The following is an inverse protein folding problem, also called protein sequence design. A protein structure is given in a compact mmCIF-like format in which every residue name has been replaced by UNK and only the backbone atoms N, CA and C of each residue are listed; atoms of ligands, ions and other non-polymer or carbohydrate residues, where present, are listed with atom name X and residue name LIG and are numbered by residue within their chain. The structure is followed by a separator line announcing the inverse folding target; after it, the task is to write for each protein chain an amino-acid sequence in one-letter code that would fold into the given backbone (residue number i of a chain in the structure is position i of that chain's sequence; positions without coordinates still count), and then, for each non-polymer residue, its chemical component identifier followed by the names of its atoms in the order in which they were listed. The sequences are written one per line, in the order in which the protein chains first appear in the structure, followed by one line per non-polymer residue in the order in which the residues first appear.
data_IF_650013847822
#
_entry.id   IF_650013847822
#
_cell.length_a   1.000
_cell.length_b   1.000
_cell.length_c   1.000
_cell.angle_alpha   90.00
_cell.angle_beta   90.00
_cell.angle_gamma   90.00
#
_symmetry.space_group_name_H-M   'P 1'
#
loop_
_entity.id
_entity.type
_entity.pdbx_description
1 polymer ?
#
# COMPACT_ATOMS: atom_id res chain seq x y z
N UNK A 1 13.06 -35.31 -21.95
CA UNK A 1 11.91 -34.80 -22.14
C UNK A 1 11.00 -34.57 -20.83
N UNK A 2 10.80 -35.56 -19.63
CA UNK A 2 10.36 -35.15 -18.55
C UNK A 2 10.96 -33.95 -17.99
N UNK A 3 12.24 -34.03 -17.54
CA UNK A 3 12.84 -33.02 -16.68
C UNK A 3 12.67 -31.66 -17.55
N UNK A 4 12.50 -30.79 -18.85
CA UNK A 4 12.61 -29.94 -19.02
C UNK A 4 10.59 -29.59 -19.00
N UNK A 5 10.09 -30.76 -18.94
CA UNK A 5 8.20 -29.81 -18.92
C UNK A 5 8.50 -30.05 -17.18
N UNK A 6 9.21 -30.42 -16.40
CA UNK A 6 9.28 -30.15 -14.97
C UNK A 6 9.87 -28.75 -14.76
N UNK A 7 10.62 -28.57 -15.21
CA UNK A 7 11.42 -27.04 -15.32
C UNK A 7 10.57 -26.22 -15.66
N UNK A 8 9.72 -26.31 -17.06
CA UNK A 8 8.54 -25.13 -17.62
C UNK A 8 7.71 -25.43 -16.76
N UNK A 9 7.32 -26.11 -15.86
CA UNK A 9 6.16 -26.42 -15.30
C UNK A 9 6.62 -25.05 -13.48
N UNK A 10 8.03 -25.62 -13.26
CA UNK A 10 8.17 -24.49 -12.06
C UNK A 10 8.40 -23.52 -12.58
N UNK A 11 8.22 -22.95 -13.96
CA UNK A 11 8.99 -21.77 -14.16
C UNK A 11 7.76 -21.14 -14.02
N UNK A 12 6.17 -21.66 -14.71
CA UNK A 12 5.07 -21.55 -14.49
C UNK A 12 4.60 -20.90 -13.00
N UNK A 13 4.71 -21.89 -12.22
CA UNK A 13 4.32 -21.74 -10.70
C UNK A 13 5.13 -20.27 -9.95
N UNK A 14 6.54 -19.79 -10.34
CA UNK A 14 6.84 -18.67 -9.80
C UNK A 14 6.66 -17.50 -10.21
N UNK A 15 5.69 -17.65 -11.34
CA UNK A 15 5.15 -16.16 -12.08
C UNK A 15 4.02 -15.32 -11.57
N UNK A 16 2.86 -16.22 -10.71
CA UNK A 16 2.13 -15.35 -10.53
C UNK A 16 1.08 -15.20 -9.43
N UNK A 17 1.88 -14.91 -8.97
CA UNK A 17 1.26 -14.51 -7.00
C UNK A 17 1.59 -12.76 -7.02
N UNK A 18 0.81 -12.37 -8.13
CA UNK A 18 0.99 -10.63 -7.95
C UNK A 18 -0.12 -9.96 -7.21
N UNK A 19 0.04 -9.32 -6.72
CA UNK A 19 -1.04 -8.20 -6.31
C UNK A 19 -0.67 -7.38 -6.91
N UNK A 20 -1.80 -5.93 -7.33
CA UNK A 20 -1.35 -4.67 -7.50
C UNK A 20 -1.88 -3.32 -6.72
N UNK A 21 -0.66 -2.79 -5.78
CA UNK A 21 -1.03 -1.53 -5.15
C UNK A 21 -0.88 -0.38 -6.08
N UNK A 22 -2.13 0.64 -5.87
CA UNK A 22 -2.04 1.77 -6.76
C UNK A 22 -2.45 2.41 -5.15
N UNK A 23 -0.94 3.87 -5.12
CA UNK A 23 -1.82 4.73 -4.47
C UNK A 23 -1.77 5.75 -5.32
N UNK A 24 -3.21 6.71 -5.20
CA UNK A 24 -3.36 7.61 -5.97
C UNK A 24 -3.74 8.68 -4.75
N UNK A 25 -3.02 9.88 -5.30
CA UNK A 25 -3.65 11.57 -4.79
C UNK A 25 -4.41 12.35 -5.78
N UNK A 26 -5.43 12.65 -5.12
CA UNK A 26 -6.36 13.65 -5.81
C UNK A 26 -5.94 14.68 -5.65
N UNK A 27 -5.39 16.11 -5.86
CA UNK A 27 -5.29 17.28 -5.23
C UNK A 27 -6.60 18.40 -6.08
N UNK A 28 -6.90 18.98 -5.18
CA UNK A 28 -7.73 20.20 -5.84
C UNK A 28 -7.24 21.91 -5.40
N UNK A 29 -7.28 22.71 -5.93
CA UNK A 29 -7.38 23.52 -6.45
C UNK A 29 -6.63 24.69 -4.56
N UNK A 30 -7.53 24.28 -3.76
CA UNK A 30 -6.94 24.97 -2.41
C UNK A 30 -6.02 24.17 -1.63
N UNK A 31 -5.41 23.38 -1.87
CA UNK A 31 -4.47 22.11 -1.61
C UNK A 31 -5.41 20.84 -0.47
N UNK A 32 -6.48 21.19 -0.81
CA UNK A 32 -7.17 19.68 -0.06
C UNK A 32 -7.09 18.68 -1.02
N UNK A 33 -7.78 17.42 -0.61
CA UNK A 33 -7.69 16.24 -1.38
C UNK A 33 -8.15 15.26 -0.91
N UNK A 34 -7.75 13.87 -1.65
CA UNK A 34 -7.92 12.83 -1.62
C UNK A 34 -6.76 11.70 -1.75
N UNK A 35 -7.04 10.94 -0.37
CA UNK A 35 -5.32 9.65 -1.01
C UNK A 35 -6.03 8.32 -0.38
N UNK A 36 -6.09 7.50 -1.49
CA UNK A 36 -6.34 6.31 -1.07
C UNK A 36 -5.01 5.30 -1.66
N UNK A 37 -5.02 4.40 -0.92
CA UNK A 37 -4.29 2.74 -1.42
C UNK A 37 -5.42 1.95 -2.37
N UNK A 38 -5.36 1.35 -3.05
CA UNK A 38 -6.17 0.55 -3.55
C UNK A 38 -5.00 -1.16 -4.31
N UNK A 39 -5.84 -2.10 -2.95
CA UNK A 39 -5.09 -3.04 -3.28
C UNK A 39 -6.08 -4.66 -3.81
N UNK A 40 -5.19 -5.10 -5.09
CA UNK A 40 -5.86 -5.47 -6.46
C UNK A 40 -5.01 -7.26 -5.66
N UNK A 41 -5.80 -8.15 -5.11
CA UNK A 41 -5.32 -9.43 -5.20
C UNK A 41 -5.87 -10.56 -5.77
N UNK A 42 -7.25 -9.99 -6.60
CA UNK A 42 -7.80 -11.06 -7.61
C UNK A 42 -6.69 -11.85 -8.37
N UNK A 43 -5.68 -12.19 -9.27
CA UNK A 43 -5.05 -12.49 -9.54
C UNK A 43 -4.72 -13.96 -8.29
N UNK A 44 -4.55 -13.73 -7.30
CA UNK A 44 -3.98 -14.31 -6.35
C UNK A 44 -5.49 -15.40 -6.04
N UNK A 45 -6.26 -14.68 -5.85
CA UNK A 45 -7.10 -15.11 -5.81
C UNK A 45 -8.28 -16.39 -6.45
N UNK A 46 -7.62 -15.97 -8.26
CA UNK A 46 -7.64 -16.65 -9.08
C UNK A 46 -6.63 -18.15 -8.96
N UNK A 47 -5.31 -18.11 -8.52
CA UNK A 47 -4.85 -19.16 -8.03
C UNK A 47 -5.24 -20.04 -7.64
N UNK A 48 -5.16 -19.72 -6.22
CA UNK A 48 -5.04 -20.04 -4.31
C UNK A 48 -6.06 -19.66 -3.75
N UNK A 49 -7.13 -19.44 -4.98
CA UNK A 49 -8.90 -18.71 -3.68
C UNK A 49 -9.36 -20.09 -2.65
N UNK A 50 -8.96 -20.97 -3.46
CA UNK A 50 -9.85 -22.13 -2.62
C UNK A 50 -8.98 -22.41 -1.32
N UNK A 51 -7.00 -22.34 -1.29
CA UNK A 51 -6.86 -22.34 -0.08
C UNK A 51 -7.44 -21.89 0.90
N UNK A 52 -7.28 -20.27 0.35
CA UNK A 52 -7.82 -18.72 1.15
C UNK A 52 -8.98 -19.28 1.60
N UNK A 53 -10.29 -19.93 1.03
CA UNK A 53 -11.37 -19.52 1.55
C UNK A 53 -11.22 -20.85 2.76
N UNK A 54 -10.88 -21.95 2.23
CA UNK A 54 -10.69 -23.03 2.95
C UNK A 54 -9.45 -22.83 4.92
N UNK A 55 -8.92 -21.78 4.78
CA UNK A 55 -8.38 -21.00 5.48
C UNK A 55 -8.95 -20.27 6.06
N UNK A 56 -10.01 -19.50 5.63
CA UNK A 56 -10.88 -18.19 6.10
C UNK A 56 -12.19 -19.07 6.56
N UNK A 57 -12.29 -19.87 6.46
CA UNK A 57 -13.60 -20.77 6.63
C UNK A 57 -15.19 -20.05 5.62
N UNK A 58 -15.47 -21.29 5.66
CA UNK A 58 -16.86 -20.86 4.82
C UNK A 58 -17.90 -19.38 4.88
N UNK A 59 -17.73 -18.81 6.31
CA UNK A 59 -18.37 -17.71 6.60
C UNK A 59 -17.49 -16.28 5.79
N UNK A 60 -16.25 -16.68 5.47
CA UNK A 60 -15.74 -15.56 4.61
C UNK A 60 -15.30 -15.56 2.87
N UNK A 61 -16.23 -16.12 2.38
CA UNK A 61 -16.23 -16.44 0.84
C UNK A 61 -16.45 -15.48 -0.09
N UNK A 62 -17.55 -14.89 0.49
CA UNK A 62 -17.77 -13.63 -0.07
C UNK A 62 -18.09 -12.59 0.94
N UNK A 63 -17.16 -11.13 0.99
CA UNK A 63 -17.39 -10.23 1.65
C UNK A 63 -17.36 -9.09 1.12
N UNK A 64 -18.14 -7.94 1.37
CA UNK A 64 -18.36 -6.64 1.54
C UNK A 64 -18.42 -5.88 2.68
N UNK A 65 -17.04 -5.37 2.83
CA UNK A 65 -17.44 -4.81 4.68
C UNK A 65 -16.84 -3.43 4.65
N UNK A 66 -17.08 -2.25 5.13
CA UNK A 66 -16.48 -1.31 5.29
C UNK A 66 -16.29 -0.70 6.38
N UNK A 67 -15.25 -0.20 7.15
CA UNK A 67 -15.23 -0.10 8.24
C UNK A 67 -14.07 1.34 8.47
N UNK A 68 -14.42 2.32 9.81
CA UNK A 68 -13.33 3.34 10.06
C UNK A 68 -12.44 2.63 11.33
N UNK A 69 -11.08 3.15 11.17
CA UNK A 69 -10.56 3.59 12.29
C UNK A 69 -10.32 3.52 13.82
N UNK A 70 -11.70 4.85 13.73
CA UNK A 70 -11.82 5.63 14.65
C UNK A 70 -12.75 4.12 15.80
N UNK A 71 -13.58 3.53 15.01
CA UNK A 71 -14.89 2.79 15.45
C UNK A 71 -13.83 1.80 16.53
N UNK A 72 -13.39 0.84 15.34
CA UNK A 72 -12.01 -0.04 16.10
C UNK A 72 -11.00 0.87 17.06
N UNK A 73 -10.61 1.29 16.85
CA UNK A 73 -9.95 2.18 18.43
C UNK A 73 -10.66 2.50 19.80
N UNK A 74 -11.87 2.96 19.58
CA UNK A 74 -13.16 3.18 20.36
C UNK A 74 -13.65 1.85 21.18
N UNK A 75 -12.98 0.64 20.65
CA UNK A 75 -13.33 -0.76 20.42
C UNK A 75 -12.35 -0.93 21.53
N UNK A 76 -10.89 -0.28 21.08
CA UNK A 76 -9.56 -1.00 21.67
C UNK A 76 -8.96 -0.03 22.30
N UNK A 77 -9.77 0.86 23.02
CA UNK A 77 -8.93 1.65 23.96
C UNK A 77 -8.29 1.19 25.11
N UNK A 78 -8.64 0.68 25.75
CA UNK A 78 -8.08 -0.19 26.50
C UNK A 78 -6.78 -0.40 26.60
N UNK A 79 -5.80 -1.45 25.48
CA UNK A 79 -4.99 -1.79 24.89
C UNK A 79 -4.14 -0.54 24.10
N UNK A 80 -4.91 0.26 23.35
CA UNK A 80 -3.97 1.57 22.81
C UNK A 80 -3.76 2.60 23.45
N UNK A 81 -4.30 2.60 24.93
CA UNK A 81 -3.77 3.05 26.01
C UNK A 81 -2.10 2.46 26.87
N UNK A 82 -2.19 1.54 26.51
CA UNK A 82 -0.97 0.78 27.11
C UNK A 82 -0.16 1.32 25.79
N UNK A 83 0.30 1.22 24.74
CA UNK A 83 1.03 1.87 24.02
C UNK A 83 1.55 2.34 24.38
N UNK A 84 3.26 2.78 23.84
CA UNK A 84 3.68 4.47 23.72
C UNK A 84 3.46 5.03 23.34
N UNK A 85 3.29 6.52 23.74
CA UNK A 85 2.89 7.72 23.25
C UNK A 85 3.19 8.13 22.06
N UNK A 86 4.51 7.63 21.39
CA UNK A 86 4.79 7.80 19.90
C UNK A 86 3.79 7.06 19.03
N UNK A 87 3.82 6.01 19.52
CA UNK A 87 2.73 4.95 19.23
C UNK A 87 1.06 5.15 19.02
N UNK A 88 0.42 5.56 20.09
CA UNK A 88 -0.27 6.12 19.91
C UNK A 88 -0.69 7.12 19.28
N UNK A 89 0.39 8.13 18.89
CA UNK A 89 0.31 9.17 18.30
C UNK A 89 0.29 9.01 16.79
N UNK A 90 0.59 7.85 16.44
CA UNK A 90 0.78 7.07 14.61
C UNK A 90 -0.34 6.22 14.58
N UNK A 91 -1.01 5.59 15.32
CA UNK A 91 -2.47 5.13 15.75
C UNK A 91 -3.58 5.96 15.54
N UNK A 92 -3.54 7.31 15.63
CA UNK A 92 -4.26 8.54 15.86
C UNK A 92 -4.82 8.73 14.18
N UNK A 93 -3.73 8.86 13.82
CA UNK A 93 -3.10 9.60 12.52
C UNK A 93 -4.30 8.73 11.48
N UNK A 94 -4.71 7.29 11.76
CA UNK A 94 -5.73 6.01 11.41
C UNK A 94 -7.21 6.84 11.33
N UNK A 95 -7.36 7.27 12.23
CA UNK A 95 -8.80 7.81 12.83
C UNK A 95 -9.67 8.15 11.69
N UNK A 96 -9.46 8.90 10.72
CA UNK A 96 -9.84 9.12 9.68
C UNK A 96 -10.03 8.51 8.53
N UNK A 97 -9.10 7.14 8.55
CA UNK A 97 -9.02 6.58 7.27
C UNK A 97 -10.47 5.61 7.06
N UNK A 98 -10.91 5.19 6.22
CA UNK A 98 -11.80 4.16 5.67
C UNK A 98 -11.48 3.36 5.31
N UNK A 99 -11.29 1.77 5.23
CA UNK A 99 -11.04 0.63 5.34
C UNK A 99 -12.25 0.01 4.32
N UNK A 100 -12.63 -0.43 2.85
CA UNK A 100 -13.55 -1.11 2.26
C UNK A 100 -12.53 -2.20 1.41
N UNK A 101 -13.45 -3.50 1.50
CA UNK A 101 -12.87 -4.56 1.38
C UNK A 101 -14.19 -4.97 0.81
N UNK A 102 -13.30 -5.82 -0.65
CA UNK A 102 -14.33 -6.80 -1.37
C UNK A 102 -13.75 -8.11 -1.73
N UNK A 103 -14.13 -8.97 -1.18
CA UNK A 103 -13.68 -10.30 -1.68
C UNK A 103 -15.03 -11.44 -2.09
N UNK A 104 -14.70 -11.79 -3.40
CA UNK A 104 -15.87 -12.41 -3.64
C UNK A 104 -15.44 -13.89 -4.48
N UNK A 105 -15.43 -15.11 -3.27
CA UNK A 105 -14.91 -16.51 -3.90
C UNK A 105 -15.43 -17.32 -5.60
N UNK A 106 -16.45 -16.55 -5.59
CA UNK A 106 -17.63 -16.84 -6.83
C UNK A 106 -16.85 -15.78 -8.08
N UNK A 107 -16.46 -14.63 -7.93
CA UNK A 107 -16.21 -13.54 -8.74
C UNK A 107 -14.68 -13.39 -9.04
N UNK A 108 -13.80 -14.58 -8.21
CA UNK A 108 -12.20 -14.37 -8.02
C UNK A 108 -12.05 -13.36 -7.77
N UNK A 109 -12.40 -12.22 -7.10
CA UNK A 109 -11.80 -11.11 -6.29
C UNK A 109 -11.67 -10.86 -5.05
N UNK A 110 -10.83 -9.93 -4.77
CA UNK A 110 -10.51 -9.32 -3.63
C UNK A 110 -9.40 -8.50 -3.92
N UNK A 111 -10.93 -7.16 -3.62
CA UNK A 111 -10.20 -5.70 -3.91
C UNK A 111 -10.19 -5.06 -1.93
N UNK A 112 -9.25 -4.49 -2.12
CA UNK A 112 -9.16 -3.34 -0.33
C UNK A 112 -8.71 -1.87 -0.79
N UNK A 113 -9.09 -1.07 -0.40
CA UNK A 113 -8.91 0.27 -0.68
C UNK A 113 -9.01 0.60 0.28
N UNK A 114 -8.14 1.36 1.05
CA UNK A 114 -7.80 2.28 2.21
C UNK A 114 -7.42 3.67 1.62
N UNK A 115 -8.62 4.62 2.19
CA UNK A 115 -8.98 6.34 1.97
C UNK A 115 -8.97 7.20 2.92
N UNK A 116 -8.32 8.28 2.75
CA UNK A 116 -8.75 9.46 3.70
C UNK A 116 -9.10 10.72 2.85
N UNK A 117 -9.24 11.89 3.10
CA UNK A 117 -9.75 12.98 2.64
C UNK A 117 -9.01 13.99 3.81
N UNK A 118 -7.90 14.68 2.71
CA UNK A 118 -6.82 15.98 3.58
C UNK A 118 -7.22 17.29 3.63
N UNK A 119 -6.42 17.72 4.57
CA UNK A 119 -6.51 19.21 4.43
C UNK A 119 -5.36 20.06 3.51
N UNK A 120 -4.20 19.40 3.97
CA UNK A 120 -2.90 19.77 3.15
C UNK A 120 -2.23 18.30 3.24
N UNK A 121 -1.79 18.42 1.31
CA UNK A 121 -0.75 17.24 1.43
C UNK A 121 0.36 16.69 2.29
N UNK A 122 0.52 17.96 2.81
CA UNK A 122 1.83 18.32 3.60
C UNK A 122 1.65 17.22 4.88
N UNK A 123 0.49 16.76 5.00
CA UNK A 123 -0.61 16.16 6.85
C UNK A 123 -0.26 14.68 5.81
N UNK A 124 0.01 13.86 4.68
CA UNK A 124 0.35 12.71 4.58
C UNK A 124 1.31 12.18 4.96
N UNK A 125 1.22 10.76 5.31
CA UNK A 125 2.18 10.16 5.27
C UNK A 125 2.40 8.64 5.34
N UNK A 126 3.08 7.74 5.45
CA UNK A 126 3.29 6.62 4.86
C UNK A 126 2.08 5.79 5.65
N UNK A 127 1.01 5.64 4.71
CA UNK A 127 0.12 4.77 5.55
C UNK A 127 0.19 3.49 5.16
N UNK A 128 0.95 3.02 4.73
CA UNK A 128 1.35 1.32 4.52
C UNK A 128 2.17 0.96 5.15
N UNK A 129 2.93 1.81 5.64
CA UNK A 129 3.97 1.50 7.19
C UNK A 129 2.65 2.24 8.62
N UNK A 130 1.91 2.71 8.35
CA UNK A 130 1.09 2.91 9.78
C UNK A 130 0.49 1.66 9.73
N UNK A 131 -0.64 1.27 8.80
CA UNK A 131 -1.20 -0.14 8.78
C UNK A 131 -0.51 -1.70 9.34
N UNK A 132 1.04 -1.23 8.76
CA UNK A 132 2.06 -2.54 9.72
C UNK A 132 1.94 -2.98 10.97
N UNK A 133 1.93 -1.11 11.61
CA UNK A 133 1.68 -1.15 12.97
C UNK A 133 0.57 -1.58 13.72
N UNK A 134 -0.50 -1.02 12.78
CA UNK A 134 -1.63 -1.70 13.76
C UNK A 134 -1.75 -3.23 13.67
N UNK A 135 -1.47 -3.60 12.34
CA UNK A 135 -1.35 -5.21 12.03
C UNK A 135 -0.73 -5.83 13.25
N UNK A 136 0.15 -5.26 13.71
CA UNK A 136 1.19 -5.73 14.76
C UNK A 136 0.47 -5.79 16.08
N UNK A 137 -0.23 -4.93 16.53
CA UNK A 137 -1.28 -4.81 17.67
C UNK A 137 -2.72 -5.86 17.34
N UNK A 138 -2.83 -6.38 16.37
CA UNK A 138 -4.18 -6.96 16.55
C UNK A 138 -3.92 -8.57 16.69
N UNK A 139 -2.45 -8.66 17.02
CA UNK A 139 -2.07 -10.23 17.04
C UNK A 139 -1.13 -10.72 16.35
N UNK A 140 -0.83 -10.34 14.70
CA UNK A 140 0.44 -10.61 14.07
C UNK A 140 -0.34 -11.55 13.01
N UNK A 141 -0.33 -12.01 12.25
CA UNK A 141 -0.80 -12.97 10.87
C UNK A 141 -2.02 -13.69 10.74
N UNK A 142 -2.80 -13.83 11.88
CA UNK A 142 -4.05 -14.68 11.90
C UNK A 142 -5.40 -13.47 11.94
N UNK A 143 -4.83 -12.22 11.87
CA UNK A 143 -6.71 -11.31 11.69
C UNK A 143 -6.56 -10.69 10.66
N UNK A 144 -5.78 -10.86 9.30
CA UNK A 144 -6.02 -10.35 8.04
C UNK A 144 -5.50 -11.60 6.82
N UNK A 145 -6.27 -12.28 6.19
CA UNK A 145 -6.08 -12.88 5.03
C UNK A 145 -4.47 -12.14 4.14
N UNK A 146 -3.95 -10.65 4.30
CA UNK A 146 -3.07 -10.45 3.61
C UNK A 146 -1.79 -10.81 4.99
N UNK A 147 -1.85 -11.00 6.13
CA UNK A 147 -0.85 -11.31 7.04
C UNK A 147 -0.25 -9.76 7.48
N UNK A 148 1.19 -10.28 8.01
CA UNK A 148 1.98 -8.79 8.14
C UNK A 148 2.32 -8.05 6.71
N UNK A 149 1.99 -8.14 5.50
CA UNK A 149 2.15 -8.21 4.47
C UNK A 149 2.49 -6.82 3.61
N UNK A 150 2.05 -5.96 4.89
CA UNK A 150 2.39 -4.10 4.05
C UNK A 150 3.58 -3.87 4.32
N UNK A 151 4.74 -4.36 4.98
CA UNK A 151 5.94 -4.80 5.48
C UNK A 151 6.46 -2.78 6.22
N UNK A 152 7.44 -3.13 7.01
CA UNK A 152 8.28 -1.91 7.00
C UNK A 152 9.23 -2.34 6.21
N UNK A 153 9.07 -0.80 5.37
CA UNK A 153 9.93 -0.69 3.86
C UNK A 153 11.49 0.47 4.92
N UNK A 154 11.30 0.85 6.66
CA UNK A 154 12.19 1.46 7.15
C UNK A 154 11.99 3.37 6.55
N UNK A 155 11.01 3.22 6.13
CA UNK A 155 11.13 4.88 4.98
C UNK A 155 9.64 5.50 5.69
N UNK A 156 10.14 6.70 5.77
CA UNK A 156 8.96 7.76 6.00
C UNK A 156 8.64 8.77 4.73
N UNK A 157 7.45 8.37 4.12
CA UNK A 157 6.94 9.39 2.91
C UNK A 157 6.70 10.79 3.46
N UNK A 158 7.25 11.54 2.53
CA UNK A 158 7.53 13.23 3.01
C UNK A 158 6.62 13.95 1.76
N UNK A 159 5.01 14.12 1.65
CA UNK A 159 4.72 15.15 0.31
C UNK A 159 4.62 16.40 0.74
N UNK A 160 4.95 17.47 -0.65
CA UNK A 160 4.64 18.63 -0.21
C UNK A 160 4.03 19.30 -1.43
N UNK A 161 3.43 20.38 -1.54
CA UNK A 161 2.52 20.80 -2.25
C UNK A 161 2.73 22.19 -1.97
N UNK A 162 3.00 23.31 -3.20
CA UNK A 162 3.05 24.73 -2.70
C UNK A 162 2.09 25.35 -4.20
N UNK A 163 1.69 24.66 -4.86
CA UNK A 163 0.79 25.07 -5.99
C UNK A 163 1.73 25.64 -6.95
N UNK A 164 2.90 25.32 -7.41
CA UNK A 164 3.88 25.38 -8.32
C UNK A 164 5.09 24.45 -8.51
N UNK A 165 5.32 23.88 -7.42
CA UNK A 165 5.44 22.23 -7.45
C UNK A 165 4.90 21.38 -6.23
N UNK A 166 4.87 20.19 -6.88
CA UNK A 166 5.21 18.75 -6.03
C UNK A 166 6.02 18.44 -5.96
N UNK A 167 6.05 17.53 -4.89
CA UNK A 167 7.36 16.59 -4.31
C UNK A 167 7.08 15.34 -3.87
N UNK A 168 7.49 14.15 -3.67
CA UNK A 168 7.32 12.94 -2.85
C UNK A 168 8.69 12.65 -2.59
N UNK A 169 9.06 12.18 -1.46
CA UNK A 169 10.23 11.80 -0.52
C UNK A 169 10.41 10.75 0.34
N UNK A 170 10.92 9.87 0.03
CA UNK A 170 11.23 9.01 0.95
C UNK A 170 12.18 9.40 2.25
N UNK A 171 11.96 9.59 3.09
CA UNK A 171 12.88 9.98 4.36
C UNK A 171 13.44 8.54 4.73
N UNK A 172 14.65 8.15 4.58
CA UNK A 172 15.04 6.74 5.07
C UNK A 172 15.59 6.84 6.39
N UNK A 173 15.44 5.97 7.51
CA UNK A 173 16.30 6.00 8.81
C UNK A 173 17.09 5.00 8.66
N UNK A 174 18.35 5.22 8.36
CA UNK A 174 19.25 4.04 7.99
C UNK A 174 19.31 3.28 9.03
N UNK A 175 19.35 3.27 10.52
CA UNK A 175 19.06 3.04 11.69
C UNK A 175 18.05 1.51 11.34
N UNK A 176 16.89 2.53 11.48
CA UNK A 176 15.78 2.00 11.58
C UNK A 176 16.37 0.69 10.51
N UNK A 177 16.44 0.90 9.44
CA UNK A 177 16.63 -0.11 8.29
C UNK A 177 17.34 -1.07 8.36
N UNK A 178 18.51 -1.09 8.93
CA UNK A 178 19.60 -1.85 9.22
C UNK A 178 18.90 -2.82 10.29
N UNK A 179 17.93 -2.17 11.53
CA UNK A 179 17.53 -3.23 12.87
C UNK A 179 16.25 -3.66 12.07
N UNK A 180 15.31 -3.52 11.15
CA UNK A 180 14.83 -4.19 10.29
C UNK A 180 14.92 -5.08 9.44
N UNK A 181 16.02 -5.49 8.66
CA UNK A 181 16.69 -5.89 7.76
C UNK A 181 17.15 -7.14 8.86
N UNK A 182 17.70 -6.59 10.09
CA UNK A 182 18.40 -8.12 10.47
C UNK A 182 17.21 -8.71 11.39
N UNK A 183 15.57 -8.14 11.65
CA UNK A 183 14.76 -8.89 12.84
C UNK A 183 13.78 -9.58 12.01
N UNK A 184 13.91 -9.61 10.94
CA UNK A 184 12.50 -9.92 9.79
C UNK A 184 12.94 -11.22 9.38
N UNK A 185 12.67 -12.84 9.61
CA UNK A 185 12.28 -14.14 8.83
C UNK A 185 11.33 -14.31 8.39
N UNK A 186 10.10 -13.10 8.78
CA UNK A 186 9.04 -13.39 8.03
C UNK A 186 9.02 -12.15 6.91
N UNK A 187 9.84 -11.42 6.77
CA UNK A 187 9.74 -10.84 5.66
C UNK A 187 10.11 -11.48 4.48
N UNK A 188 11.10 -12.61 4.32
CA UNK A 188 11.69 -13.19 3.25
C UNK A 188 10.08 -14.06 2.64
N UNK A 189 9.24 -14.52 3.11
CA UNK A 189 7.90 -15.24 2.63
C UNK A 189 7.26 -14.31 1.96
N UNK A 190 7.05 -13.30 2.75
CA UNK A 190 6.30 -11.87 2.14
C UNK A 190 6.86 -11.32 1.19
N UNK A 191 8.37 -10.83 0.80
CA UNK A 191 8.71 -10.66 0.11
C UNK A 191 8.88 -11.71 -1.36
N UNK A 192 9.10 -12.75 -1.23
CA UNK A 192 8.74 -13.65 -2.12
C UNK A 192 7.26 -13.54 -2.51
N UNK A 193 6.51 -13.69 -1.99
CA UNK A 193 4.97 -13.58 -2.54
C UNK A 193 4.56 -12.53 -2.81
N UNK A 194 5.25 -10.81 -2.95
CA UNK A 194 4.76 -9.97 -3.41
C UNK A 194 6.35 -9.85 -4.38
N UNK A 195 6.60 -10.33 -4.58
CA UNK A 195 7.76 -10.60 -5.84
C UNK A 195 7.90 -10.05 -6.88
N UNK A 196 6.46 -10.33 -7.39
CA UNK A 196 6.11 -10.28 -8.77
C UNK A 196 4.99 -9.06 -9.12
N UNK A 197 4.45 -8.87 -7.72
CA UNK A 197 3.74 -7.50 -7.15
C UNK A 197 4.14 -6.27 -7.95
N UNK A 198 2.99 -5.26 -8.57
CA UNK A 198 3.74 -3.99 -9.02
C UNK A 198 3.27 -3.14 -7.64
N UNK A 199 3.60 -1.62 -7.58
CA UNK A 199 3.32 -0.41 -7.18
C UNK A 199 3.19 0.76 -8.14
N UNK A 200 1.88 0.97 -8.30
CA UNK A 200 1.55 1.88 -9.40
C UNK A 200 1.01 3.35 -8.52
N UNK A 201 1.78 4.68 -8.68
CA UNK A 201 1.44 6.11 -8.12
C UNK A 201 0.80 6.72 -9.38
N UNK A 202 -0.56 6.65 -9.21
CA UNK A 202 -1.20 7.97 -9.75
C UNK A 202 -1.87 8.98 -9.67
N UNK A 203 -1.38 10.18 -9.47
CA UNK A 203 -1.59 11.24 -8.91
C UNK A 203 -2.47 12.40 -10.02
N UNK A 204 -3.50 13.10 -9.50
CA UNK A 204 -4.20 13.99 -9.96
C UNK A 204 -3.59 15.24 -9.40
N UNK A 205 -3.35 16.87 -10.41
CA UNK A 205 -3.09 18.08 -9.87
C UNK A 205 -4.38 19.03 -10.52
N UNK A 206 -4.34 19.70 -9.66
CA UNK A 206 -5.14 21.15 -10.46
C UNK A 206 -4.92 21.24 -11.46
N UNK A 207 -3.54 21.58 -12.09
CA UNK A 207 -2.99 22.62 -12.84
C UNK A 207 -1.99 21.40 -13.83
N UNK A 208 -2.02 21.74 -15.14
CA UNK A 208 -1.31 21.38 -15.83
C UNK A 208 0.09 21.34 -15.42
N UNK A 209 0.50 20.09 -16.21
CA UNK A 209 2.07 19.30 -15.55
C UNK A 209 3.17 19.56 -16.59
N UNK A 210 4.28 20.63 -16.30
CA UNK A 210 5.15 21.26 -17.22
C UNK A 210 6.05 20.08 -17.58
N UNK A 211 6.72 19.40 -16.19
CA UNK A 211 7.49 18.64 -15.82
C UNK A 211 7.60 17.36 -14.79
N UNK A 212 8.12 16.13 -15.17
CA UNK A 212 8.00 15.65 -13.99
C UNK A 212 9.82 15.06 -13.95
N UNK A 213 10.40 14.66 -12.65
CA UNK A 213 11.98 14.08 -12.92
C UNK A 213 11.55 13.03 -13.00
N UNK A 214 11.20 12.11 -12.47
CA UNK A 214 10.72 10.46 -13.13
C UNK A 214 10.41 10.42 -14.36
N UNK A 215 11.62 10.19 -15.32
CA UNK A 215 11.05 9.62 -17.06
C UNK A 215 10.77 8.65 -17.48
N UNK A 216 10.08 7.97 -16.87
CA UNK A 216 9.16 6.72 -17.07
C UNK A 216 8.11 7.22 -16.70
N UNK A 217 7.21 8.36 -16.16
CA UNK A 217 5.84 9.23 -15.96
C UNK A 217 5.33 8.98 -16.92
N UNK A 218 3.75 8.43 -17.15
CA UNK A 218 2.84 8.83 -18.26
C UNK A 218 2.26 9.81 -17.66
N UNK A 219 1.43 10.49 -18.50
CA UNK A 219 0.54 11.62 -18.56
C UNK A 219 -0.66 11.39 -19.53
N UNK A 220 -1.99 11.98 -18.22
CA UNK A 220 -3.09 11.93 -18.78
C UNK A 220 -3.33 13.08 -19.92
N UNK A 221 -4.26 12.97 -21.01
CA UNK A 221 -4.49 13.05 -22.19
C UNK A 221 -4.90 15.05 -21.42
N UNK A 222 -5.23 15.18 -20.81
CA UNK A 222 -5.54 16.80 -20.17
C UNK A 222 -4.12 17.30 -19.39
N UNK A 223 -3.18 16.89 -19.27
CA UNK A 223 -1.98 16.83 -18.82
C UNK A 223 -1.97 17.15 -17.15
N UNK A 224 -3.03 16.66 -16.34
CA UNK A 224 -3.32 16.92 -14.99
C UNK A 224 -2.90 15.45 -14.11
N UNK A 225 -2.30 14.42 -14.83
CA UNK A 225 -2.11 13.40 -13.65
C UNK A 225 -1.15 13.17 -14.44
N UNK A 226 -0.43 12.22 -13.72
CA UNK A 226 0.53 11.34 -13.80
C UNK A 226 0.56 9.85 -13.72
N UNK A 227 0.97 8.86 -13.86
CA UNK A 227 1.01 7.58 -13.60
C UNK A 227 2.46 6.84 -13.82
N UNK A 228 3.23 6.28 -12.51
CA UNK A 228 4.11 5.71 -12.66
C UNK A 228 4.48 4.51 -12.10
N UNK A 229 4.58 3.49 -12.72
CA UNK A 229 4.84 2.21 -12.39
C UNK A 229 6.11 2.07 -11.94
N UNK A 230 6.15 1.27 -10.68
CA UNK A 230 7.14 0.55 -10.15
C UNK A 230 6.86 -1.01 -9.84
N UNK A 231 8.21 -1.98 -9.54
CA UNK A 231 7.67 -3.01 -8.48
C UNK A 231 7.57 -2.65 -6.96
N UNK A 232 6.64 -3.78 -6.45
CA UNK A 232 6.81 -3.49 -5.01
C UNK A 232 7.96 -3.51 -4.41
N UNK A 233 9.07 -4.41 -4.79
CA UNK A 233 10.11 -5.00 -4.53
C UNK A 233 11.21 -3.72 -4.32
N UNK A 234 11.10 -2.43 -5.45
CA UNK A 234 11.60 -1.23 -5.17
C UNK A 234 11.07 -0.55 -4.15
N UNK A 235 9.67 -0.53 -3.63
CA UNK A 235 9.07 0.38 -2.93
C UNK A 235 9.37 -0.73 -1.30
N UNK A 236 9.24 -1.65 -1.33
CA UNK A 236 9.94 -2.12 -0.05
C UNK A 236 11.25 -2.27 0.22
N UNK A 237 12.17 -2.07 -0.31
CA UNK A 237 14.28 -2.00 -0.53
C UNK A 237 14.85 -0.86 -0.72
N UNK A 238 14.13 -0.12 -1.73
CA UNK A 238 14.78 0.94 -2.17
C UNK A 238 13.75 2.29 -2.43
N UNK A 239 12.98 2.45 -1.57
CA UNK A 239 11.84 3.27 -1.18
C UNK A 239 12.11 4.66 -1.78
N UNK A 240 13.43 5.66 -1.73
CA UNK A 240 14.13 6.42 -2.41
C UNK A 240 13.62 6.50 -3.95
N UNK A 241 14.35 5.12 -4.63
CA UNK A 241 13.91 5.13 -6.52
C UNK A 241 12.03 5.57 -6.55
N UNK A 242 11.50 5.68 -5.60
CA UNK A 242 9.88 6.22 -5.78
C UNK A 242 10.00 7.74 -5.23
N UNK A 243 11.19 8.62 -5.88
CA UNK A 243 10.93 10.03 -5.22
C UNK A 243 10.79 10.70 -6.62
N UNK A 244 10.09 11.80 -6.51
CA UNK A 244 10.27 12.48 -7.82
C UNK A 244 9.24 13.60 -7.27
N UNK A 245 9.82 14.99 -8.16
CA UNK A 245 9.26 16.38 -8.57
C UNK A 245 8.05 16.51 -9.40
N UNK A 246 7.28 17.03 -9.18
CA UNK A 246 6.49 17.47 -10.63
C UNK A 246 6.19 19.22 -10.67
N UNK A 247 6.58 19.59 -11.60
CA UNK A 247 6.32 21.31 -12.15
C UNK A 247 5.49 21.33 -12.92
N UNK A 248 4.27 22.51 -12.16
CA UNK A 248 3.24 22.97 -13.10
C UNK A 248 3.63 23.85 -14.19
N UNK A 249 2.70 24.46 -15.31
CA UNK A 249 2.59 25.58 -15.53
C UNK A 249 2.33 26.79 -14.88
N UNK A 250 2.81 27.62 -15.40
CA UNK A 250 2.14 29.23 -14.84
C UNK A 250 0.95 29.52 -14.38
#
# INVERSE_FOLDING_TARGET
MKLYKLLSFSFLIATLTSCTFTENIYINDNGTGKFSVDMDGSALMEMAGDQIAGQMGDAKKDLDTTFTFKKMFEEKKDSIAKLSPETQKELKKLENFVVSTKMSSEKKQFLMTLGTDFKNVNELQDVLQTLSTFQKLEGGANASPLGNSFGDNGSKLSYTYDGKKFARKAIIDQQKLQAVKAKDSAGDMTKMMFASSSYIVKYHFPKKIKKVSNPSALFSDDRKSITIQYSFTDYMENPDKLNFDVEFEK
#
